data_IF_871527888096
#
_entry.id   IF_871527888096
#
_cell.length_a   1.000
_cell.length_b   1.000
_cell.length_c   1.000
_cell.angle_alpha   90.00
_cell.angle_beta   90.00
_cell.angle_gamma   90.00
#
_symmetry.space_group_name_H-M   'P 1'
#
loop_
_entity.id
_entity.type
_entity.pdbx_description
1 polymer ?
#
# COMPACT_ATOMS: atom_id res chain seq x y z
N UNK A 1 -15.98 7.58 -11.61
CA UNK A 1 -16.47 9.07 -11.62
C UNK A 1 -17.12 9.68 -13.04
N UNK A 2 -18.24 10.19 -12.75
CA UNK A 2 -19.19 10.43 -14.02
C UNK A 2 -19.24 12.14 -14.15
N UNK A 3 -18.92 12.46 -15.11
CA UNK A 3 -18.52 13.81 -14.68
C UNK A 3 -19.46 14.78 -16.09
N UNK A 4 -20.01 15.75 -15.95
CA UNK A 4 -20.95 16.74 -16.82
C UNK A 4 -20.51 17.91 -16.67
N UNK A 5 -20.80 18.67 -17.81
CA UNK A 5 -20.75 20.40 -17.69
C UNK A 5 -21.41 21.14 -17.10
N UNK A 6 -22.18 20.34 -15.89
CA UNK A 6 -22.98 20.90 -14.78
C UNK A 6 -22.30 20.16 -13.38
N UNK A 7 -21.71 19.36 -13.54
CA UNK A 7 -20.72 19.13 -12.57
C UNK A 7 -20.60 17.67 -12.65
N UNK A 8 -20.28 16.94 -11.62
CA UNK A 8 -19.79 15.59 -11.52
C UNK A 8 -19.85 14.71 -10.27
N UNK A 9 -20.30 13.33 -9.97
CA UNK A 9 -20.94 12.00 -9.27
C UNK A 9 -19.57 11.60 -8.95
N UNK A 10 -18.80 11.58 -7.84
CA UNK A 10 -17.72 10.12 -7.25
C UNK A 10 -18.77 9.29 -6.49
N UNK A 11 -19.03 8.22 -7.16
CA UNK A 11 -19.23 7.28 -6.59
C UNK A 11 -18.15 6.52 -5.61
N UNK A 12 -18.46 5.93 -4.39
CA UNK A 12 -18.09 4.95 -3.73
C UNK A 12 -18.63 3.87 -3.35
N UNK A 13 -18.21 2.46 -3.77
CA UNK A 13 -19.22 1.29 -3.79
C UNK A 13 -18.37 -0.06 -2.76
N UNK A 14 -18.86 0.05 -1.63
CA UNK A 14 -18.22 -1.72 -1.46
C UNK A 14 -19.26 -2.75 -2.04
N UNK A 15 -18.47 -3.85 -2.44
CA UNK A 15 -18.42 -5.18 -3.04
C UNK A 15 -18.12 -5.97 -2.15
N UNK A 16 -19.32 -6.69 -1.79
CA UNK A 16 -18.84 -8.13 -1.08
C UNK A 16 -18.52 -8.79 -2.08
N UNK A 17 -17.61 -9.86 -1.57
CA UNK A 17 -17.04 -10.63 -2.45
C UNK A 17 -17.12 -12.26 -2.17
N UNK A 18 -18.15 -12.76 -2.12
CA UNK A 18 -18.54 -14.30 -1.90
C UNK A 18 -17.40 -15.65 -1.65
N UNK A 19 -16.77 -16.10 -0.62
CA UNK A 19 -16.06 -16.89 -0.29
C UNK A 19 -14.58 -16.23 -1.13
N UNK A 20 -14.40 -15.29 -0.61
CA UNK A 20 -13.16 -14.38 -1.53
C UNK A 20 -12.51 -15.19 -2.89
N UNK A 21 -13.71 -15.08 -3.40
CA UNK A 21 -13.31 -15.58 -4.92
C UNK A 21 -13.86 -14.12 -6.01
N UNK A 22 -12.83 -13.49 -5.97
CA UNK A 22 -12.76 -12.52 -7.39
C UNK A 22 -13.21 -12.82 -8.51
N UNK A 23 -13.12 -14.27 -9.15
CA UNK A 23 -13.78 -14.78 -10.32
C UNK A 23 -15.09 -15.01 -10.43
N UNK A 24 -15.81 -14.67 -9.07
CA UNK A 24 -17.18 -14.77 -8.98
C UNK A 24 -17.78 -13.53 -10.55
N UNK A 25 -18.97 -14.33 -11.01
CA UNK A 25 -19.26 -13.14 -11.87
C UNK A 25 -19.84 -12.15 -11.67
N UNK A 26 -20.45 -12.01 -10.58
CA UNK A 26 -21.06 -10.94 -9.78
C UNK A 26 -20.01 -9.75 -9.53
N UNK A 27 -18.91 -10.13 -8.89
CA UNK A 27 -17.83 -9.02 -8.85
C UNK A 27 -17.11 -8.81 -10.35
N UNK A 28 -16.91 -9.75 -11.21
CA UNK A 28 -16.18 -9.41 -12.29
C UNK A 28 -16.63 -8.81 -12.78
N UNK A 29 -18.16 -8.76 -13.34
CA UNK A 29 -19.18 -8.12 -14.09
C UNK A 29 -19.50 -5.98 -13.32
N UNK A 30 -18.75 -6.22 -12.70
CA UNK A 30 -19.16 -4.63 -11.31
C UNK A 30 -17.61 -4.21 -11.41
N UNK A 31 -16.60 -4.62 -11.77
CA UNK A 31 -15.23 -4.24 -11.79
C UNK A 31 -14.97 -3.81 -13.37
N UNK A 32 -15.82 -4.28 -14.11
CA UNK A 32 -15.41 -4.04 -15.84
C UNK A 32 -15.98 -2.32 -15.78
N UNK A 33 -16.84 -1.49 -14.94
CA UNK A 33 -17.42 -0.66 -14.85
C UNK A 33 -16.77 0.60 -13.79
N UNK A 34 -15.71 -0.09 -12.86
CA UNK A 34 -14.96 1.02 -11.87
C UNK A 34 -13.89 1.30 -12.42
N UNK A 35 -13.48 2.54 -12.49
CA UNK A 35 -12.22 3.48 -12.63
C UNK A 35 -11.15 3.07 -12.02
N UNK A 36 -11.86 3.10 -10.63
CA UNK A 36 -10.30 2.30 -9.30
C UNK A 36 -11.08 1.39 -8.64
N UNK A 37 -10.27 0.00 -8.39
CA UNK A 37 -11.03 -0.91 -7.71
C UNK A 37 -9.56 -0.97 -6.49
N UNK A 38 -10.22 -0.87 -5.06
CA UNK A 38 -9.20 -1.22 -3.80
C UNK A 38 -9.63 -2.37 -3.47
N UNK A 39 -9.01 -3.17 -3.40
CA UNK A 39 -8.99 -4.84 -2.70
C UNK A 39 -9.01 -4.64 -1.70
N UNK A 40 -9.59 -5.28 -0.63
CA UNK A 40 -9.40 -5.31 1.03
C UNK A 40 -9.14 -6.85 1.10
N UNK A 41 -7.68 -7.09 1.57
CA UNK A 41 -7.91 -8.59 2.03
C UNK A 41 -7.42 -9.17 3.40
N UNK A 42 -7.88 -10.40 3.79
CA UNK A 42 -7.68 -10.72 5.16
C UNK A 42 -6.12 -11.17 5.72
N UNK A 43 -5.43 -11.75 4.72
CA UNK A 43 -4.22 -11.76 4.68
C UNK A 43 -3.55 -11.11 5.60
N UNK A 44 -3.53 -9.67 4.88
CA UNK A 44 -2.91 -8.50 5.48
C UNK A 44 -3.52 -7.54 6.49
N UNK A 45 -5.02 -7.81 6.93
CA UNK A 45 -5.46 -7.60 8.12
C UNK A 45 -5.21 -8.50 9.20
N UNK A 46 -4.58 -9.76 9.11
CA UNK A 46 -3.99 -10.61 10.02
C UNK A 46 -2.75 -10.50 10.21
N UNK A 47 -2.08 -9.62 9.95
CA UNK A 47 -0.64 -8.92 10.10
C UNK A 47 -0.68 -7.61 10.79
N UNK A 48 -2.24 -7.22 11.14
CA UNK A 48 -1.47 -5.85 11.67
C UNK A 48 -2.42 -4.64 10.84
N UNK A 49 -2.48 -4.99 9.56
CA UNK A 49 -1.83 -3.55 9.07
C UNK A 49 -3.47 -3.21 8.43
N UNK A 50 -3.76 -2.16 8.74
CA UNK A 50 -5.11 -0.90 8.56
C UNK A 50 -4.44 0.27 8.08
N UNK A 51 -5.58 0.65 6.66
CA UNK A 51 -6.00 -0.24 6.17
C UNK A 51 -5.86 -1.28 5.40
N UNK A 52 -6.55 -2.50 5.29
CA UNK A 52 -5.53 -3.40 5.07
C UNK A 52 -6.18 -3.70 2.91
N UNK A 53 -5.25 -2.41 2.70
CA UNK A 53 -5.54 -2.51 1.14
C UNK A 53 -4.14 -3.78 0.61
N UNK A 54 -4.90 -4.42 -0.71
CA UNK A 54 -3.52 -5.00 -1.15
C UNK A 54 -3.35 -3.86 -2.26
N UNK A 55 -1.71 -3.43 -2.29
CA UNK A 55 -1.45 -3.03 -2.71
C UNK A 55 -1.00 -3.22 -4.03
N UNK A 56 -0.87 -4.55 -4.63
CA UNK A 56 -0.49 -5.33 -5.98
C UNK A 56 -2.25 -5.75 -6.75
N UNK A 57 -3.05 -5.98 -5.71
CA UNK A 57 -4.39 -6.22 -6.54
C UNK A 57 -5.00 -4.82 -6.80
N UNK A 58 -4.86 -3.77 -5.75
CA UNK A 58 -5.52 -2.85 -6.38
C UNK A 58 -5.39 -1.93 -7.63
N UNK A 59 -5.96 -1.39 -8.00
CA UNK A 59 -5.65 -0.80 -9.50
C UNK A 59 -6.50 0.46 -9.77
N UNK A 60 -5.96 1.54 -10.57
CA UNK A 60 -6.77 2.99 -11.09
C UNK A 60 -6.24 2.96 -12.46
N UNK A 61 -7.47 3.41 -13.45
CA UNK A 61 -7.02 4.06 -14.11
C UNK A 61 -6.11 5.30 -14.16
N UNK A 62 -6.25 6.25 -13.01
CA UNK A 62 -5.20 7.61 -12.91
C UNK A 62 -4.19 6.94 -12.96
N UNK A 63 -3.69 5.86 -12.32
CA UNK A 63 -2.44 5.93 -12.14
C UNK A 63 -1.45 5.59 -13.56
N UNK A 64 -1.37 7.03 -13.87
CA UNK A 64 -0.16 7.06 -15.44
C UNK A 64 0.25 8.10 -15.36
N UNK A 65 1.42 8.48 -15.54
CA UNK A 65 2.19 9.60 -15.64
C UNK A 65 1.90 11.07 -16.15
N UNK A 66 0.87 10.60 -17.42
CA UNK A 66 -0.14 11.74 -17.43
C UNK A 66 -0.81 12.54 -16.79
N UNK A 67 -1.50 11.36 -15.62
CA UNK A 67 -2.99 12.10 -14.88
C UNK A 67 -2.13 12.63 -13.71
N UNK A 68 -0.71 11.75 -12.76
CA UNK A 68 -0.54 12.23 -11.62
C UNK A 68 0.55 12.62 -11.49
N UNK A 69 1.53 12.88 -12.99
CA UNK A 69 3.01 13.32 -12.73
C UNK A 69 4.26 12.43 -12.86
N UNK A 70 4.99 12.18 -13.32
CA UNK A 70 6.08 11.12 -13.35
C UNK A 70 6.85 10.84 -12.25
N UNK A 71 6.95 11.29 -11.12
CA UNK A 71 7.28 11.39 -10.05
C UNK A 71 6.45 10.13 -8.87
N UNK A 72 5.35 10.88 -8.70
CA UNK A 72 4.04 9.77 -8.33
C UNK A 72 3.85 8.56 -9.17
N UNK A 73 4.00 8.65 -10.47
CA UNK A 73 4.01 7.49 -11.22
C UNK A 73 5.18 6.42 -10.87
N UNK A 74 6.28 7.24 -11.26
CA UNK A 74 7.73 6.41 -10.53
C UNK A 74 7.62 5.68 -9.32
N UNK A 75 6.83 6.47 -8.35
CA UNK A 75 7.10 6.05 -7.29
C UNK A 75 6.17 4.83 -6.67
N UNK A 76 4.97 5.13 -7.44
CA UNK A 76 3.77 4.03 -7.50
C UNK A 76 4.44 2.64 -7.96
N UNK A 77 4.85 3.00 -9.02
CA UNK A 77 5.31 1.74 -9.65
C UNK A 77 6.74 0.74 -9.01
N UNK A 78 7.60 1.50 -8.44
CA UNK A 78 8.50 0.99 -7.60
C UNK A 78 8.48 0.35 -6.57
N UNK A 79 7.10 0.98 -5.83
CA UNK A 79 6.84 0.58 -4.47
C UNK A 79 6.05 -0.67 -4.91
N UNK A 80 5.38 -0.97 -6.14
CA UNK A 80 4.65 -1.93 -6.48
C UNK A 80 5.81 -3.30 -6.91
N UNK A 81 6.84 -2.72 -7.58
CA UNK A 81 7.85 -3.78 -7.88
C UNK A 81 8.90 -4.47 -6.58
N UNK A 82 8.75 -3.36 -5.57
CA UNK A 82 9.81 -3.93 -4.61
C UNK A 82 8.61 -5.01 -4.14
N UNK A 83 7.22 -4.73 -3.46
CA UNK A 83 6.40 -5.90 -2.98
C UNK A 83 6.53 -7.26 -4.10
N UNK A 84 6.09 -6.90 -5.26
CA UNK A 84 6.16 -7.66 -6.16
C UNK A 84 7.74 -8.58 -6.00
N UNK A 85 8.69 -8.23 -5.82
CA UNK A 85 10.05 -8.71 -5.91
C UNK A 85 9.66 -9.30 -4.59
N UNK A 86 9.27 -8.79 -3.15
CA UNK A 86 9.12 -9.58 -1.90
C UNK A 86 8.37 -10.65 -2.24
N UNK A 87 7.04 -10.74 -2.17
CA UNK A 87 6.08 -11.99 -2.85
C UNK A 87 6.85 -13.16 -3.37
N UNK A 88 7.63 -12.79 -4.20
CA UNK A 88 8.43 -13.96 -5.36
C UNK A 88 9.32 -14.65 -4.39
N UNK A 89 10.36 -13.66 -3.11
CA UNK A 89 11.05 -14.00 -2.53
C UNK A 89 10.53 -14.88 -1.24
N UNK A 90 9.13 -14.70 -1.13
CA UNK A 90 8.78 -15.75 0.52
C UNK A 90 8.00 -16.76 0.25
N UNK A 91 8.24 -17.33 -0.70
CA UNK A 91 8.64 -19.22 -1.05
C UNK A 91 10.03 -19.44 -0.50
N UNK A 92 10.96 -18.87 -1.07
CA UNK A 92 12.24 -19.37 -0.66
C UNK A 92 12.55 -19.19 0.47
N UNK A 93 11.94 -17.77 1.19
CA UNK A 93 12.15 -17.44 2.74
C UNK A 93 11.72 -18.81 3.69
N UNK A 94 10.15 -19.14 3.00
CA UNK A 94 9.70 -20.49 3.72
C UNK A 94 10.46 -21.44 3.59
N UNK A 95 10.86 -22.17 2.85
CA UNK A 95 12.12 -23.08 2.33
C UNK A 95 13.03 -23.31 3.09
N UNK A 96 14.02 -22.40 2.78
CA UNK A 96 15.53 -22.26 2.59
C UNK A 96 15.92 -21.24 3.59
N UNK A 97 14.77 -20.13 4.44
CA UNK A 97 15.08 -19.15 5.22
C UNK A 97 16.45 -17.60 4.87
N UNK A 98 15.95 -17.16 5.72
CA UNK A 98 16.38 -15.27 5.10
C UNK A 98 17.91 -15.60 4.91
N UNK A 99 18.71 -16.26 5.33
CA UNK A 99 20.29 -16.00 5.48
C UNK A 99 20.86 -16.30 4.08
N UNK A 100 19.82 -17.37 3.40
CA UNK A 100 20.16 -18.23 1.58
C UNK A 100 19.80 -17.16 0.68
N UNK A 101 19.44 -15.63 1.44
CA UNK A 101 19.11 -14.72 0.20
C UNK A 101 20.71 -14.24 -0.11
N UNK A 102 20.57 -13.23 -1.32
CA UNK A 102 21.41 -12.21 -1.97
C UNK A 102 21.72 -11.30 -0.94
N UNK A 103 22.89 -10.48 -0.68
CA UNK A 103 22.43 -9.58 0.17
C UNK A 103 21.50 -8.17 -0.46
N UNK A 104 21.39 -8.43 -1.66
CA UNK A 104 20.43 -7.27 -2.53
C UNK A 104 18.95 -7.87 -2.21
N UNK A 105 18.63 -9.14 -2.37
CA UNK A 105 17.40 -9.54 -2.60
C UNK A 105 17.20 -9.40 -0.63
N UNK A 106 17.85 -9.48 0.57
CA UNK A 106 18.03 -9.28 1.51
C UNK A 106 17.17 -7.81 1.90
N UNK A 107 18.41 -7.25 1.04
CA UNK A 107 17.88 -5.23 1.15
C UNK A 107 16.62 -5.25 0.50
N UNK A 108 15.95 -5.59 -0.47
CA UNK A 108 14.64 -5.85 -0.93
C UNK A 108 13.86 -6.51 -0.08
N UNK A 109 14.04 -7.73 0.88
CA UNK A 109 13.05 -7.76 1.66
C UNK A 109 12.77 -6.31 2.59
N UNK A 110 13.71 -6.33 3.57
CA UNK A 110 14.00 -5.16 4.25
C UNK A 110 13.64 -4.10 4.51
N UNK A 111 13.06 -3.44 2.71
CA UNK A 111 12.83 -2.20 2.23
C UNK A 111 11.21 -2.66 1.79
N UNK A 112 10.97 -4.07 1.87
CA UNK A 112 9.38 -4.21 1.39
C UNK A 112 8.54 -4.59 2.49
N UNK A 113 9.53 -5.23 3.91
CA UNK A 113 8.61 -4.91 5.12
C UNK A 113 8.24 -3.85 5.30
N UNK A 114 9.34 -2.52 5.62
CA UNK A 114 8.90 -1.38 6.11
C UNK A 114 7.87 -0.48 5.25
N UNK A 115 7.69 -0.70 3.70
CA UNK A 115 6.69 -0.42 2.97
C UNK A 115 5.23 -1.12 3.21
N UNK A 116 5.24 -1.98 3.68
CA UNK A 116 3.97 -3.27 3.94
C UNK A 116 3.35 -1.78 5.41
N UNK A 117 4.75 -2.11 6.48
CA UNK A 117 4.26 -1.21 7.48
C UNK A 117 3.71 -0.13 7.50
N UNK A 118 4.77 0.95 6.27
CA UNK A 118 4.05 2.47 6.23
C UNK A 118 2.60 2.72 5.64
N UNK A 119 2.14 1.12 4.86
CA UNK A 119 1.08 1.60 4.42
C UNK A 119 -0.06 1.49 5.44
N UNK A 120 -0.25 1.20 6.33
CA UNK A 120 -0.63 1.58 7.78
C UNK A 120 -0.55 3.49 8.11
N UNK A 121 -2.36 3.15 8.49
CA UNK A 121 -2.18 4.51 9.12
C UNK A 121 -3.33 4.65 9.55
N UNK A 122 -3.36 5.09 11.15
CA UNK A 122 -4.24 5.59 12.00
C UNK A 122 -5.59 6.50 11.34
N UNK A 123 -6.86 5.57 11.49
CA UNK A 123 -8.17 6.55 11.34
C UNK A 123 -8.59 7.32 12.33
N UNK A 124 -9.24 8.59 12.13
CA UNK A 124 -9.92 9.12 12.81
C UNK A 124 -10.86 8.95 13.22
N UNK A 125 -11.91 7.55 12.90
CA UNK A 125 -12.92 6.72 12.93
C UNK A 125 -12.74 6.27 13.83
N UNK A 126 -11.45 5.50 13.66
CA UNK A 126 -10.85 4.14 14.57
C UNK A 126 -10.27 4.40 15.87
N UNK A 127 -10.43 6.05 16.23
CA UNK A 127 -9.44 6.71 17.15
C UNK A 127 -10.28 6.11 18.61
N UNK A 128 -11.65 6.11 18.73
CA UNK A 128 -12.63 5.62 19.75
C UNK A 128 -12.32 4.46 20.17
N UNK A 129 -12.07 3.30 19.15
CA UNK A 129 -11.69 1.79 19.54
C UNK A 129 -9.77 1.62 19.64
N UNK A 130 -8.95 2.33 19.09
CA UNK A 130 -7.53 2.19 19.26
C UNK A 130 -7.06 2.87 20.35
N UNK A 131 -7.53 4.26 20.55
CA UNK A 131 -6.72 5.53 21.75
C UNK A 131 -5.92 5.88 20.54
N UNK A 132 -5.34 6.05 18.95
CA UNK A 132 -4.54 6.63 18.54
C UNK A 132 -5.15 7.51 18.11
N UNK A 133 -4.85 8.90 17.79
CA UNK A 133 -5.32 10.16 16.95
C UNK A 133 -5.22 9.42 15.67
N UNK A 134 -6.69 9.92 14.98
CA UNK A 134 -6.18 9.81 13.54
C UNK A 134 -4.91 10.78 12.72
N UNK A 135 -4.50 10.30 11.55
CA UNK A 135 -3.86 10.89 10.84
C UNK A 135 -4.66 11.03 9.58
N UNK A 136 -4.01 12.58 8.96
CA UNK A 136 -4.21 12.67 7.14
C UNK A 136 -2.58 13.26 6.78
N UNK A 137 -2.89 12.93 5.99
CA UNK A 137 -1.29 13.12 4.98
C UNK A 137 -1.40 13.55 3.63
N UNK A 138 -1.05 14.25 3.20
CA UNK A 138 -0.98 14.87 2.04
C UNK A 138 -0.18 14.30 0.96
N UNK A 139 -0.94 14.13 -0.15
CA UNK A 139 -0.35 13.02 -1.50
C UNK A 139 1.48 13.70 -1.76
N UNK A 140 1.21 15.12 -1.71
CA UNK A 140 3.36 15.46 -1.80
C UNK A 140 4.06 14.87 -0.59
N UNK A 141 3.33 14.66 0.89
CA UNK A 141 4.13 13.98 1.53
C UNK A 141 4.42 12.59 1.32
N UNK A 142 3.22 11.95 1.15
CA UNK A 142 2.69 10.38 0.41
C UNK A 142 4.07 10.05 -0.38
N UNK A 143 4.04 10.69 -1.48
CA UNK A 143 4.81 10.05 -2.85
C UNK A 143 6.45 10.89 -2.18
N UNK A 144 6.58 11.75 -1.16
CA UNK A 144 8.06 12.13 -1.04
C UNK A 144 8.95 10.75 0.26
N UNK A 145 7.64 10.54 0.97
CA UNK A 145 8.14 9.43 1.86
C UNK A 145 8.49 8.09 1.31
N UNK A 146 7.49 7.76 0.26
CA UNK A 146 7.50 6.43 -0.38
C UNK A 146 8.95 6.34 -1.20
N UNK A 147 9.36 7.79 -1.72
CA UNK A 147 10.28 7.51 -2.69
C UNK A 147 11.86 7.88 -1.71
N UNK A 148 11.63 8.00 -0.55
CA UNK A 148 12.76 8.15 0.14
C UNK A 148 13.18 6.97 1.06
N UNK A 149 11.95 5.62 1.06
CA UNK A 149 12.35 4.47 1.29
C UNK A 149 12.48 4.08 0.45
N UNK A 150 12.31 3.82 -1.27
CA UNK A 150 12.89 3.38 -2.18
C UNK A 150 14.20 3.70 -2.23
N UNK A 151 14.83 4.99 -2.30
CA UNK A 151 15.85 5.72 -2.78
C UNK A 151 16.96 5.15 -1.12
N UNK A 152 16.43 4.13 -0.19
CA UNK A 152 16.94 3.57 1.24
C UNK A 152 17.35 4.43 1.91
N UNK A 153 17.15 6.22 2.20
CA UNK A 153 17.83 7.18 2.79
C UNK A 153 16.83 6.87 4.63
N UNK A 154 16.10 5.36 4.63
CA UNK A 154 15.75 4.91 5.93
C UNK A 154 16.09 3.62 6.21
N UNK A 155 17.17 3.02 5.24
CA UNK A 155 17.66 1.46 5.55
C UNK A 155 17.88 1.36 7.07
N UNK A 156 18.44 2.07 7.72
CA UNK A 156 19.09 2.23 8.85
C UNK A 156 17.71 1.86 10.31
N UNK A 157 16.79 2.85 9.58
CA UNK A 157 15.82 2.58 10.10
C UNK A 157 15.16 2.06 10.59
N UNK A 158 14.17 0.64 12.16
CA UNK A 158 13.83 -0.29 12.26
C UNK A 158 12.60 -0.62 11.61
N UNK A 159 11.82 -1.67 11.38
CA UNK A 159 10.71 -1.61 10.73
C UNK A 159 9.39 -1.50 11.77
N UNK A 160 9.33 -1.22 12.97
CA UNK A 160 8.48 -1.13 13.85
C UNK A 160 8.06 0.26 13.87
N UNK A 161 9.38 0.98 13.49
CA UNK A 161 8.79 3.01 13.47
C UNK A 161 8.03 3.08 12.35
N UNK A 162 7.72 2.23 11.18
CA UNK A 162 7.09 2.46 10.14
C UNK A 162 5.55 2.18 10.20
N UNK A 163 5.26 1.57 11.27
CA UNK A 163 3.83 0.76 11.85
C UNK A 163 2.93 2.14 12.17
N UNK A 164 1.44 2.62 11.69
CA UNK A 164 0.49 3.29 11.90
C UNK A 164 1.32 4.55 12.14
N UNK A 165 2.36 4.97 10.99
CA UNK A 165 2.43 6.39 11.09
C UNK A 165 1.96 7.66 9.90
N UNK A 166 1.94 8.84 10.43
CA UNK A 166 1.18 9.86 9.33
C UNK A 166 2.11 9.72 7.58
N UNK A 167 3.32 10.95 8.34
CA UNK A 167 4.08 11.01 7.79
C UNK A 167 5.50 9.95 8.13
N UNK A 168 6.69 10.39 7.12
CA UNK A 168 7.62 10.00 6.67
C UNK A 168 8.32 10.54 8.03
N UNK A 169 8.11 11.82 8.24
CA UNK A 169 8.99 12.78 9.52
C UNK A 169 8.93 12.36 11.06
N UNK A 170 7.75 11.30 11.34
CA UNK A 170 7.41 10.14 12.40
C UNK A 170 8.09 9.46 12.42
N UNK A 171 8.56 8.94 11.45
CA UNK A 171 9.81 7.85 11.55
C UNK A 171 11.33 8.46 12.43
N UNK A 172 11.32 7.42 13.96
CA UNK A 172 12.21 8.07 14.12
C UNK A 172 13.61 7.19 13.60
N UNK A 173 14.57 7.77 13.08
CA UNK A 173 16.13 6.61 13.09
C UNK A 173 16.25 6.83 15.20
N UNK A 174 16.39 5.52 15.32
CA UNK A 174 16.63 5.82 16.96
C UNK A 174 18.24 5.62 16.75
N UNK A 175 18.49 7.04 18.00
CA UNK A 175 19.82 7.25 18.42
C UNK A 175 20.45 6.68 19.04
#
# INVERSE_FOLDING_TARGET
ITSTKKGSITSFQAVYVPADDLTDPAPATTFAHLDATIVLERSIAELGIYPAVDPLASTSLALTAEIVGEEHYRVARGVQAVLQRYKELQDIIAILGMDELSPDDKQTVFRARKIQRFLSQPFSVAEVFTGTAGKQVDVEDTVKGFAEILDGKHDEVPESNFYMKGGIAEIQEEK
#
